data_IF_690100178893
#
_entry.id   IF_690100178893
#
_cell.length_a   1.000
_cell.length_b   1.000
_cell.length_c   1.000
_cell.angle_alpha   90.00
_cell.angle_beta   90.00
_cell.angle_gamma   90.00
#
_symmetry.space_group_name_H-M   'P 1'
#
loop_
_entity.id
_entity.type
_entity.pdbx_description
1 polymer ?
#
# COMPACT_ATOMS: atom_id res chain seq x y z
N UNK A 1 4.20 12.86 6.09
CA UNK A 1 3.29 13.00 4.48
C UNK A 1 2.43 11.68 4.38
N UNK A 2 1.38 11.25 4.27
CA UNK A 2 0.33 10.22 4.11
C UNK A 2 0.67 10.13 3.14
N UNK A 3 1.03 8.51 2.70
CA UNK A 3 1.84 8.00 1.21
C UNK A 3 0.74 7.32 0.85
N UNK A 4 -0.31 6.19 1.11
CA UNK A 4 -1.44 5.52 0.64
C UNK A 4 -2.16 5.65 1.17
N UNK A 5 -3.49 5.30 1.00
CA UNK A 5 -4.77 5.18 1.22
C UNK A 5 -5.21 3.86 0.09
N UNK A 6 -5.95 2.54 0.96
CA UNK A 6 -6.84 1.50 0.20
C UNK A 6 -7.91 1.51 1.41
N UNK A 7 -8.85 0.77 0.13
CA UNK A 7 -9.94 0.32 1.02
C UNK A 7 -9.85 -1.22 0.37
N UNK A 8 -10.65 -2.04 1.20
CA UNK A 8 -10.86 -3.66 1.36
C UNK A 8 -12.02 -3.68 1.62
N UNK A 9 -12.67 -4.78 1.25
CA UNK A 9 -14.33 -5.12 1.32
C UNK A 9 -15.46 -4.34 1.49
N UNK A 10 -14.93 -2.56 1.23
CA UNK A 10 -15.05 -1.70 1.79
C UNK A 10 -15.63 -1.31 2.90
N UNK A 11 -15.11 -2.61 3.99
CA UNK A 11 -15.06 -2.66 5.36
C UNK A 11 -13.79 -2.12 6.33
N UNK A 12 -12.80 -1.93 5.15
CA UNK A 12 -11.21 -1.68 5.91
C UNK A 12 -10.60 -0.65 5.28
N UNK A 13 -10.25 0.46 5.76
CA UNK A 13 -9.62 1.80 5.57
C UNK A 13 -8.11 1.44 6.04
N UNK A 14 -7.27 1.36 5.32
CA UNK A 14 -5.69 0.79 5.34
C UNK A 14 -5.18 2.26 4.98
N UNK A 15 -4.24 2.51 6.30
CA UNK A 15 -3.11 4.23 5.96
C UNK A 15 -1.83 3.46 5.82
N UNK A 16 -0.78 4.12 5.07
CA UNK A 16 0.81 3.61 5.48
C UNK A 16 0.83 4.74 5.09
N UNK A 17 1.97 5.23 6.12
CA UNK A 17 2.77 6.86 6.28
C UNK A 17 4.21 5.96 6.67
N UNK A 18 5.27 6.78 5.59
CA UNK A 18 6.60 6.57 5.96
C UNK A 18 6.80 8.54 6.89
N UNK A 19 7.56 8.44 7.97
CA UNK A 19 8.10 9.99 8.53
C UNK A 19 9.43 9.75 7.87
N UNK A 20 10.03 11.25 8.15
CA UNK A 20 11.20 11.71 7.15
C UNK A 20 12.50 11.11 7.77
N UNK A 21 12.04 9.86 9.19
CA UNK A 21 13.47 9.40 9.53
C UNK A 21 13.27 7.88 8.84
N UNK A 22 12.51 8.10 7.97
CA UNK A 22 12.15 6.53 7.60
C UNK A 22 11.46 5.49 8.17
N UNK A 23 11.13 5.44 9.54
CA UNK A 23 9.78 5.06 9.90
C UNK A 23 9.04 4.51 9.30
N UNK A 24 8.01 3.36 9.09
CA UNK A 24 6.86 3.26 8.51
C UNK A 24 5.62 2.96 9.41
N UNK A 25 4.99 3.69 9.79
CA UNK A 25 3.38 3.72 10.19
C UNK A 25 2.25 2.64 9.46
N UNK A 26 1.76 1.80 9.60
CA UNK A 26 0.59 1.12 9.00
C UNK A 26 -0.61 1.24 10.17
N UNK A 27 -1.86 1.29 9.69
CA UNK A 27 -2.95 1.59 10.85
C UNK A 27 -4.06 1.29 9.91
N UNK A 28 -4.81 0.26 10.60
CA UNK A 28 -6.28 -0.21 10.13
C UNK A 28 -7.65 0.10 10.70
N UNK A 29 -8.32 0.70 10.04
CA UNK A 29 -10.00 1.46 10.53
C UNK A 29 -11.27 0.59 9.64
N UNK A 30 -11.39 0.30 10.80
CA UNK A 30 -13.14 -0.02 10.12
C UNK A 30 -14.02 1.48 9.98
N UNK A 31 -14.00 1.07 8.08
CA UNK A 31 -14.60 2.13 7.51
C UNK A 31 -15.77 2.76 7.53
N UNK A 32 -16.64 1.91 8.31
CA UNK A 32 -17.90 2.67 8.82
C UNK A 32 -17.77 3.30 9.71
N UNK A 33 -17.21 2.75 10.38
CA UNK A 33 -17.13 3.99 12.01
C UNK A 33 -16.21 4.93 12.00
N UNK A 34 -15.40 4.52 10.88
CA UNK A 34 -14.62 6.39 10.46
C UNK A 34 -15.21 7.04 9.44
N UNK A 35 -15.91 6.37 8.63
CA UNK A 35 -16.74 7.74 7.55
C UNK A 35 -18.53 8.07 8.56
N UNK A 36 -18.50 7.25 9.62
CA UNK A 36 -19.35 7.68 10.59
C UNK A 36 -19.17 9.25 11.08
N UNK A 37 -17.86 9.21 11.69
CA UNK A 37 -16.80 10.22 12.31
C UNK A 37 -16.25 11.73 11.08
N UNK A 38 -16.11 11.06 10.05
CA UNK A 38 -16.26 12.03 8.75
C UNK A 38 -17.41 12.63 8.35
N UNK A 39 -18.67 12.07 7.93
CA UNK A 39 -19.88 12.63 8.18
C UNK A 39 -20.70 13.28 8.86
N UNK A 40 -20.36 13.59 9.90
CA UNK A 40 -20.54 14.29 10.89
C UNK A 40 -19.93 15.81 10.96
N UNK A 41 -18.67 15.96 9.96
CA UNK A 41 -18.39 17.07 9.29
C UNK A 41 -18.70 17.66 8.26
N UNK A 42 -19.26 16.54 7.56
CA UNK A 42 -19.93 17.03 6.24
C UNK A 42 -20.78 18.24 6.16
N UNK A 43 -21.54 18.35 7.01
CA UNK A 43 -22.61 20.19 7.06
C UNK A 43 -21.89 21.14 7.79
N UNK A 44 -20.42 21.15 8.38
CA UNK A 44 -19.80 21.86 9.42
C UNK A 44 -18.76 22.90 8.48
N UNK A 45 -18.76 23.78 8.76
CA UNK A 45 -17.37 24.99 8.24
C UNK A 45 -16.16 24.62 8.16
N UNK A 46 -16.21 23.93 9.24
CA UNK A 46 -14.53 23.10 9.21
C UNK A 46 -15.04 21.65 9.11
N UNK A 47 -13.67 20.96 7.77
CA UNK A 47 -13.73 19.57 7.98
C UNK A 47 -13.21 18.96 8.53
N UNK A 48 -12.26 19.29 9.54
CA UNK A 48 -11.23 19.04 9.99
C UNK A 48 -11.71 18.03 11.42
N UNK A 49 -10.71 16.70 11.33
CA UNK A 49 -11.70 15.62 12.26
C UNK A 49 -9.86 15.18 12.57
N UNK A 50 -9.68 15.67 13.80
CA UNK A 50 -8.48 15.16 14.59
C UNK A 50 -8.00 13.83 14.55
N UNK A 51 -7.07 13.07 14.36
CA UNK A 51 -6.57 11.67 14.33
C UNK A 51 -6.32 11.85 15.49
N UNK A 52 -6.38 12.51 16.99
CA UNK A 52 -6.43 12.07 18.72
C UNK A 52 -7.87 11.86 19.14
N UNK A 53 -8.81 12.27 18.08
CA UNK A 53 -10.06 11.98 18.50
C UNK A 53 -10.12 10.39 19.11
N UNK A 54 -10.90 10.58 20.10
CA UNK A 54 -11.33 9.15 20.68
C UNK A 54 -12.17 8.14 19.83
N UNK A 55 -12.92 8.61 19.26
CA UNK A 55 -13.99 8.34 18.30
C UNK A 55 -12.53 7.91 17.24
N UNK A 56 -11.97 8.39 16.10
CA UNK A 56 -11.38 8.28 14.93
C UNK A 56 -9.97 6.92 15.60
N UNK A 57 -9.57 7.19 17.15
CA UNK A 57 -8.73 5.95 18.01
C UNK A 57 -9.56 4.79 17.72
N UNK A 58 -10.89 4.52 18.28
CA UNK A 58 -11.62 3.78 18.55
C UNK A 58 -11.88 2.83 17.42
N UNK A 59 -11.98 3.68 16.09
CA UNK A 59 -12.34 3.29 14.45
C UNK A 59 -10.95 2.29 14.32
N UNK A 60 -9.67 2.47 15.08
CA UNK A 60 -8.26 1.85 14.37
C UNK A 60 -8.77 0.45 15.53
N UNK A 61 -8.80 -0.53 14.52
CA UNK A 61 -8.17 -2.06 15.15
C UNK A 61 -7.60 -2.91 14.97
N UNK A 62 -6.59 -1.60 14.58
CA UNK A 62 -4.79 -2.78 14.52
C UNK A 62 -3.88 -1.50 13.98
N UNK A 63 -2.78 -1.61 14.85
CA UNK A 63 -1.79 -0.93 13.71
C UNK A 63 -0.09 -1.23 14.52
N UNK A 64 0.95 -1.54 13.36
CA UNK A 64 2.46 -1.55 13.67
C UNK A 64 3.36 -0.56 12.97
N UNK A 65 4.12 -0.65 13.79
CA UNK A 65 5.96 0.10 12.88
C UNK A 65 6.54 -0.87 12.35
N UNK A 66 7.28 -0.26 11.89
CA UNK A 66 8.74 -0.90 10.96
C UNK A 66 9.96 0.37 10.93
N UNK A 67 10.64 -0.27 11.35
CA UNK A 67 11.91 0.68 11.33
C UNK A 67 13.47 0.22 11.38
N UNK A 68 14.43 0.94 10.90
CA UNK A 68 15.72 -0.06 10.40
C UNK A 68 15.44 -0.95 9.46
N UNK A 69 16.43 -1.96 9.41
CA UNK A 69 16.50 -2.99 8.77
C UNK A 69 14.97 -4.12 8.82
N UNK A 70 14.35 -3.53 9.87
CA UNK A 70 12.64 -4.29 9.62
C UNK A 70 11.81 -4.11 8.50
N UNK A 71 12.28 -2.59 8.21
CA UNK A 71 11.49 -2.26 7.03
C UNK A 71 10.96 -2.95 5.62
N UNK A 72 10.06 -3.22 5.44
CA UNK A 72 9.33 -4.17 3.95
C UNK A 72 9.52 -3.06 2.87
N UNK A 73 10.56 -2.85 1.78
CA UNK A 73 10.67 -1.63 0.92
C UNK A 73 11.55 -2.74 -0.22
N UNK A 74 10.47 -3.26 -1.30
CA UNK A 74 11.45 -3.62 -2.10
C UNK A 74 12.21 -2.56 -2.85
N UNK A 75 13.53 -2.95 -3.34
CA UNK A 75 14.19 -2.17 -3.74
C UNK A 75 14.44 -0.56 -2.90
N UNK A 76 14.33 -0.76 -1.46
CA UNK A 76 14.24 0.46 -0.86
C UNK A 76 13.32 1.52 -1.47
N UNK A 77 12.50 1.51 -2.14
CA UNK A 77 11.44 2.04 -2.51
C UNK A 77 10.09 1.34 -2.23
N UNK A 78 9.20 2.14 -2.01
CA UNK A 78 7.47 2.20 -2.50
C UNK A 78 6.85 3.27 -3.77
N UNK A 79 6.58 2.21 -4.61
CA UNK A 79 5.82 2.90 -5.57
C UNK A 79 4.57 2.92 -5.59
N UNK A 80 3.89 1.63 -5.11
CA UNK A 80 2.44 1.23 -4.78
C UNK A 80 2.49 0.49 -3.53
N UNK A 81 0.91 0.54 -3.02
CA UNK A 81 0.70 -0.88 -1.65
C UNK A 81 -0.55 -0.87 -2.22
N UNK A 82 -0.93 -1.93 -1.69
CA UNK A 82 -2.35 -2.53 -1.94
C UNK A 82 -2.62 -3.71 -1.01
N UNK A 83 -4.08 -3.49 -0.32
CA UNK A 83 -4.80 -4.22 0.91
C UNK A 83 -5.97 -4.98 0.74
N UNK A 84 -5.29 -6.33 0.78
CA UNK A 84 -6.26 -7.34 0.63
C UNK A 84 -7.48 -7.80 1.38
N UNK A 85 -8.46 -8.45 1.21
CA UNK A 85 -9.68 -8.37 1.61
C UNK A 85 -9.29 -9.61 2.94
N UNK A 86 -8.51 -10.51 3.00
CA UNK A 86 -7.75 -11.35 3.11
C UNK A 86 -6.54 -10.89 4.22
N UNK A 87 -6.55 -9.48 5.02
CA UNK A 87 -5.92 -8.76 5.95
C UNK A 87 -3.79 -9.18 5.05
N UNK A 88 -3.88 -9.23 3.80
CA UNK A 88 -2.45 -9.20 3.20
C UNK A 88 -2.09 -7.71 2.59
N UNK A 89 -0.67 -7.39 3.01
CA UNK A 89 -0.19 -6.10 2.73
C UNK A 89 0.75 -6.55 1.73
N UNK A 90 0.36 -5.87 -0.10
CA UNK A 90 1.02 -6.11 -1.03
C UNK A 90 2.00 -4.39 -0.61
N UNK A 91 3.16 -4.70 -1.52
CA UNK A 91 4.33 -3.20 -1.69
C UNK A 91 4.95 -3.89 -2.70
N UNK A 92 5.19 -2.59 -4.09
CA UNK A 92 5.41 -2.66 -4.82
C UNK A 92 6.56 -1.53 -4.83
N UNK A 93 8.05 -2.13 -5.12
CA UNK A 93 9.42 -1.33 -5.54
C UNK A 93 10.05 -1.86 -6.38
N UNK A 94 10.71 -0.11 -6.82
CA UNK A 94 11.81 -0.32 -7.94
C UNK A 94 11.37 0.95 -8.92
N UNK A 95 12.22 1.58 -8.52
CA UNK A 95 13.34 2.85 -9.85
C UNK A 95 13.17 2.47 -10.68
N UNK A 96 13.07 3.93 -11.71
CA UNK A 96 13.60 3.25 -12.90
C UNK A 96 15.25 2.61 -13.55
N UNK A 97 15.11 1.53 -14.32
CA UNK A 97 15.69 0.36 -14.09
C UNK A 97 16.27 -0.86 -13.64
N UNK A 98 15.42 -0.73 -12.22
CA UNK A 98 15.50 -1.36 -11.38
C UNK A 98 14.42 -3.04 -11.61
N UNK A 99 14.55 -3.97 -11.76
CA UNK A 99 13.34 -5.03 -11.80
C UNK A 99 12.23 -4.76 -10.34
N UNK A 100 11.47 -4.62 -10.53
CA UNK A 100 10.15 -4.63 -9.74
C UNK A 100 10.00 -5.81 -8.82
N UNK A 101 10.08 -5.36 -7.55
CA UNK A 101 9.80 -6.48 -6.52
C UNK A 101 8.21 -5.97 -5.51
N UNK A 102 8.05 -7.40 -5.14
CA UNK A 102 6.43 -7.07 -5.00
C UNK A 102 6.85 -8.15 -3.10
N UNK A 103 6.43 -7.21 -2.44
CA UNK A 103 6.56 -8.00 -1.22
C UNK A 103 5.44 -7.95 -0.66
N UNK A 104 4.85 -9.33 0.04
CA UNK A 104 4.14 -9.30 0.57
C UNK A 104 4.09 -9.48 2.56
N UNK A 105 3.26 -8.82 2.82
CA UNK A 105 3.00 -9.03 4.46
C UNK A 105 2.32 -9.82 4.96
N UNK A 106 1.81 -10.82 5.90
CA UNK A 106 0.51 -11.58 5.92
C UNK A 106 0.88 -11.22 7.43
N UNK A 107 -0.93 -11.33 8.16
CA UNK A 107 -1.33 -11.45 9.63
C UNK A 107 -2.14 -10.26 9.96
N UNK A 108 -2.66 -10.32 11.01
CA UNK A 108 -3.55 -8.88 11.73
C UNK A 108 -3.04 -8.33 12.68
N UNK A 109 -4.29 -7.28 12.79
CA UNK A 109 -3.67 -5.64 13.95
C UNK A 109 -1.99 -5.47 13.88
N UNK A 110 -1.73 -6.12 15.54
CA UNK A 110 -0.11 -5.51 15.36
C UNK A 110 0.58 -6.52 14.96
N UNK A 111 0.18 -7.65 15.09
CA UNK A 111 1.53 -9.00 14.49
C UNK A 111 1.80 -8.79 12.89
N UNK A 112 1.47 -8.08 11.94
CA UNK A 112 2.33 -8.35 10.25
C UNK A 112 3.71 -8.96 10.20
N UNK A 113 3.94 -9.65 9.37
CA UNK A 113 5.07 -10.32 9.14
C UNK A 113 5.72 -10.04 7.59
N UNK A 114 6.60 -9.89 7.17
CA UNK A 114 6.83 -10.70 6.46
C UNK A 114 6.86 -11.70 5.23
N UNK A 115 6.35 -12.47 4.67
CA UNK A 115 6.03 -13.28 3.74
C UNK A 115 6.86 -13.89 3.23
N UNK A 116 7.06 -13.24 2.07
CA UNK A 116 7.98 -13.39 0.57
C UNK A 116 7.90 -11.95 0.00
N UNK A 117 8.78 -12.09 -1.14
CA UNK A 117 9.59 -11.01 -2.12
C UNK A 117 9.66 -12.06 -3.89
N UNK A 118 8.49 -11.44 -4.22
CA UNK A 118 8.26 -11.53 -5.86
C UNK A 118 9.12 -10.49 -6.71
N UNK A 119 9.99 -11.02 -7.54
CA UNK A 119 10.61 -10.09 -8.28
C UNK A 119 9.90 -10.50 -10.02
N UNK A 120 9.40 -9.29 -10.44
CA UNK A 120 8.77 -9.24 -11.90
C UNK A 120 9.74 -8.80 -13.13
N UNK A 121 9.70 -9.92 -13.88
CA UNK A 121 10.38 -10.00 -15.50
C UNK A 121 9.73 -10.01 -16.62
N UNK A 122 9.84 -9.25 -17.65
CA UNK A 122 9.15 -9.31 -18.66
C UNK A 122 9.80 -8.98 -19.66
N UNK A 123 10.32 -9.32 -21.18
CA UNK A 123 11.39 -8.79 -21.73
C UNK A 123 10.61 -7.36 -22.71
N UNK A 124 9.64 -6.86 -22.11
CA UNK A 124 9.34 -5.31 -22.30
C UNK A 124 9.73 -4.33 -21.40
N UNK A 125 10.75 -5.00 -20.12
CA UNK A 125 11.32 -3.93 -19.23
C UNK A 125 12.63 -3.23 -19.73
N UNK A 126 12.74 -2.27 -19.99
CA UNK A 126 13.43 -1.20 -20.92
C UNK A 126 14.54 -1.40 -19.85
N UNK A 127 15.88 -0.58 -20.10
CA UNK A 127 16.52 0.15 -18.96
C UNK A 127 15.98 1.68 -18.35
N UNK A 128 14.59 1.92 -18.70
CA UNK A 128 14.29 2.90 -17.68
C UNK A 128 12.77 2.34 -17.40
N UNK A 129 12.46 0.95 -17.26
CA UNK A 129 11.27 0.89 -16.43
C UNK A 129 11.36 0.86 -15.12
N UNK A 130 10.37 1.63 -15.00
CA UNK A 130 9.75 2.13 -13.27
C UNK A 130 8.78 1.28 -12.74
N UNK A 131 8.65 0.77 -11.49
CA UNK A 131 6.75 0.54 -10.87
C UNK A 131 6.13 1.74 -10.79
N UNK A 132 5.02 1.42 -10.96
CA UNK A 132 4.17 2.77 -10.53
C UNK A 132 2.83 1.85 -10.16
N UNK A 133 2.64 1.73 -9.32
CA UNK A 133 1.37 1.15 -8.69
C UNK A 133 1.26 -0.47 -8.21
N UNK A 134 -0.06 -0.68 -7.80
CA UNK A 134 -0.33 -2.09 -7.45
C UNK A 134 -1.28 -2.31 -7.58
N UNK A 135 -2.40 -3.29 -7.59
CA UNK A 135 -3.69 -3.63 -7.52
C UNK A 135 -3.97 -4.79 -7.38
N UNK A 136 -5.14 -5.81 -6.24
CA UNK A 136 -5.50 -7.10 -6.51
C UNK A 136 -6.91 -7.05 -7.47
N UNK A 137 -7.05 -7.72 -8.16
CA UNK A 137 -8.45 -8.29 -9.07
C UNK A 137 -8.29 -9.71 -9.19
N UNK A 138 -9.29 -10.12 -8.69
CA UNK A 138 -9.43 -12.31 -9.14
C UNK A 138 -8.13 -12.62 -8.62
N UNK A 139 -7.72 -13.51 -9.57
CA UNK A 139 -6.56 -14.75 -8.82
C UNK A 139 -5.20 -13.51 -9.20
N UNK A 140 -4.80 -12.33 -9.71
CA UNK A 140 -4.14 -11.82 -10.16
C UNK A 140 -3.63 -10.53 -9.42
N UNK A 141 -2.35 -10.67 -9.04
CA UNK A 141 -1.54 -9.15 -8.74
C UNK A 141 -1.61 -8.43 -9.88
N UNK A 142 -2.11 -7.15 -10.48
CA UNK A 142 -1.68 -6.09 -11.37
C UNK A 142 -0.59 -5.12 -10.73
N UNK A 143 0.01 -4.23 -11.64
CA UNK A 143 1.02 -3.48 -11.36
C UNK A 143 1.44 -2.91 -12.51
N UNK A 144 1.51 -1.49 -12.48
CA UNK A 144 2.21 -0.60 -13.56
C UNK A 144 3.88 -0.66 -13.81
N UNK A 145 3.91 -0.60 -15.17
CA UNK A 145 5.20 0.00 -14.96
C UNK A 145 4.98 1.22 -16.46
N UNK A 146 6.32 2.26 -16.28
CA UNK A 146 6.26 3.45 -16.84
C UNK A 146 7.88 2.86 -17.32
N UNK A 147 7.86 3.02 -18.81
CA UNK A 147 9.08 3.32 -19.68
C UNK A 147 9.62 5.24 -19.59
N UNK A 148 10.15 5.85 -19.25
CA UNK A 148 10.12 7.27 -18.64
C UNK A 148 11.06 7.92 -19.75
N UNK A 149 11.21 6.64 -20.99
CA UNK A 149 12.19 7.97 -22.41
C UNK A 149 11.06 7.08 -23.75
N UNK A 150 10.25 6.94 -22.95
CA UNK A 150 9.14 6.87 -24.68
C UNK A 150 7.73 7.86 -24.34
N UNK A 151 7.13 8.16 -25.30
CA UNK A 151 6.37 8.99 -25.47
C UNK A 151 4.57 8.50 -25.18
N UNK A 152 4.73 7.18 -25.09
CA UNK A 152 3.57 6.67 -24.54
C UNK A 152 4.22 5.34 -24.01
N UNK A 153 4.27 4.44 -22.43
CA UNK A 153 4.38 3.45 -22.42
C UNK A 153 4.21 2.73 -20.80
N UNK A 154 3.21 3.57 -20.79
CA UNK A 154 2.65 2.99 -19.28
C UNK A 154 1.92 1.55 -19.48
N UNK A 155 2.47 0.87 -19.18
CA UNK A 155 1.71 -0.60 -19.40
C UNK A 155 1.51 -1.05 -17.80
N UNK A 156 0.12 -2.12 -17.67
CA UNK A 156 -0.37 -2.88 -16.98
C UNK A 156 0.09 -4.30 -17.28
N UNK A 157 0.52 -5.19 -16.30
CA UNK A 157 0.98 -6.61 -16.13
C UNK A 157 0.79 -7.02 -15.25
N UNK A 158 0.62 -8.45 -14.68
CA UNK A 158 0.07 -9.41 -13.91
C UNK A 158 0.68 -10.59 -13.52
N UNK A 159 0.95 -10.58 -12.04
CA UNK A 159 1.26 -11.88 -11.81
C UNK A 159 0.38 -12.92 -11.13
N UNK A 160 0.12 -13.86 -11.10
CA UNK A 160 -0.62 -14.64 -10.26
C UNK A 160 -0.59 -14.79 -8.97
N UNK A 161 -2.05 -14.53 -8.08
CA UNK A 161 -1.72 -14.58 -6.85
C UNK A 161 -0.86 -15.55 -6.06
N UNK A 162 -1.41 -16.84 -7.09
CA UNK A 162 -0.16 -17.80 -6.28
C UNK A 162 1.18 -18.20 -6.45
N UNK A 163 1.71 -16.99 -6.96
CA UNK A 163 2.92 -16.90 -6.97
C UNK A 163 3.35 -16.63 -5.54
N UNK A 164 2.84 -16.15 -4.40
CA UNK A 164 3.25 -15.30 -3.28
C UNK A 164 2.68 -16.26 -2.10
#
# INVERSE_FOLDING_TARGET
>A
MIKYIKISDRKKVFFWVMDNTGEIQYSFYNAEKLNAELDKKESEESKFVPCTSSAVKSACYGSFRQSGSNRVLPNDSCQGLEFSDGDSIYIIGGAAGQKPGIAKLTGSGSSYKYSCLVTATHNNFGGNAESEGIQLKGDYVYFGISDKQSSDKACIYSIPQSAF
#
